data_IF_843621564694
#
_entry.id   IF_843621564694
#
_cell.length_a   1.000
_cell.length_b   1.000
_cell.length_c   1.000
_cell.angle_alpha   90.00
_cell.angle_beta   90.00
_cell.angle_gamma   90.00
#
_symmetry.space_group_name_H-M   'P 1'
#
loop_
_entity.id
_entity.type
_entity.pdbx_description
1 polymer ?
#
# COMPACT_ATOMS: atom_id res chain seq x y z
N UNK A 1 -5.20 37.13 -30.28
CA UNK A 1 -5.13 37.06 -28.85
C UNK A 1 -6.16 35.20 -29.20
N UNK A 2 -5.70 34.38 -29.30
CA UNK A 2 -6.21 33.15 -29.54
C UNK A 2 -5.99 32.51 -27.61
N UNK A 3 -7.70 32.39 -27.18
CA UNK A 3 -7.42 31.62 -26.06
C UNK A 3 -7.37 30.02 -26.70
N UNK A 4 -6.20 29.61 -25.53
CA UNK A 4 -6.56 28.03 -25.76
C UNK A 4 -7.43 27.72 -24.53
N UNK A 5 -8.64 27.20 -25.31
CA UNK A 5 -8.82 26.19 -24.20
C UNK A 5 -8.24 25.28 -24.10
N UNK A 6 -8.01 24.91 -22.65
CA UNK A 6 -7.27 23.46 -22.66
C UNK A 6 -8.58 22.29 -21.98
N UNK A 7 -8.59 21.31 -22.67
CA UNK A 7 -9.98 20.29 -23.00
C UNK A 7 -9.19 19.52 -22.18
N UNK A 8 -9.33 19.47 -20.62
CA UNK A 8 -9.03 18.28 -19.97
C UNK A 8 -10.03 17.28 -20.38
N UNK A 9 -9.07 16.40 -21.21
CA UNK A 9 -9.32 15.06 -21.40
C UNK A 9 -9.91 14.31 -19.69
N UNK A 10 -11.07 13.81 -19.35
CA UNK A 10 -11.26 13.16 -18.78
C UNK A 10 -10.97 11.97 -19.25
N UNK A 11 -9.94 11.27 -18.61
CA UNK A 11 -9.43 10.13 -19.00
C UNK A 11 -10.67 8.91 -18.47
N UNK A 12 -11.51 8.24 -18.89
CA UNK A 12 -12.51 7.80 -18.64
C UNK A 12 -11.77 5.92 -17.84
N UNK A 13 -11.76 5.97 -16.38
CA UNK A 13 -11.62 4.92 -15.80
C UNK A 13 -11.68 3.74 -16.44
N UNK A 14 -10.91 2.77 -16.23
CA UNK A 14 -11.24 1.13 -17.05
C UNK A 14 -11.60 0.66 -15.93
N UNK A 15 -12.95 -0.51 -16.45
CA UNK A 15 -13.40 -1.10 -15.37
C UNK A 15 -12.47 -1.83 -14.16
N UNK A 16 -11.42 -1.81 -14.67
CA UNK A 16 -10.85 -2.80 -13.56
C UNK A 16 -10.57 -1.59 -12.40
N UNK A 17 -9.57 0.07 -13.29
CA UNK A 17 -9.96 1.10 -11.83
C UNK A 17 -11.08 1.21 -10.99
N UNK A 18 -12.02 1.12 -11.84
CA UNK A 18 -13.40 1.27 -10.84
C UNK A 18 -14.00 -0.14 -9.80
N UNK A 19 -13.30 -1.14 -10.37
CA UNK A 19 -13.59 -2.25 -9.11
C UNK A 19 -12.75 -2.18 -8.24
N UNK A 20 -11.49 -2.31 -8.57
CA UNK A 20 -10.28 -1.88 -7.49
C UNK A 20 -10.63 -0.24 -6.83
N UNK A 21 -10.94 0.31 -6.86
CA UNK A 21 -11.32 1.84 -6.48
C UNK A 21 -13.00 1.20 -5.04
N UNK A 22 -13.35 0.35 -6.03
CA UNK A 22 -14.81 0.14 -5.29
C UNK A 22 -14.84 -0.71 -3.84
N UNK A 23 -13.52 -1.99 -4.37
CA UNK A 23 -12.57 -2.78 -3.70
C UNK A 23 -12.23 -1.90 -2.43
N UNK A 24 -10.94 -1.00 -2.82
CA UNK A 24 -10.78 -0.23 -1.57
C UNK A 24 -11.06 0.81 -0.95
N UNK A 25 -11.87 0.79 -1.59
CA UNK A 25 -13.62 1.92 -0.55
C UNK A 25 -13.96 1.83 -0.08
N UNK A 26 -14.59 -0.02 0.09
CA UNK A 26 -15.37 -0.66 1.00
C UNK A 26 -16.86 -0.64 0.12
N UNK A 27 -16.73 -0.15 -1.07
CA UNK A 27 -18.16 0.05 -1.91
C UNK A 27 -18.54 -1.65 -2.28
N UNK A 28 -17.30 -2.74 -2.42
CA UNK A 28 -17.42 -3.93 -2.56
C UNK A 28 -17.21 -4.45 -1.18
N UNK A 29 -18.11 -4.77 -0.47
CA UNK A 29 -17.49 -5.60 1.20
C UNK A 29 -17.34 -6.77 1.13
N UNK A 30 -16.36 -7.22 1.84
CA UNK A 30 -15.89 -8.39 1.99
C UNK A 30 -16.58 -9.43 2.13
N UNK A 31 -17.53 -10.35 3.15
CA UNK A 31 -18.33 -11.02 2.97
C UNK A 31 -19.33 -10.95 2.08
N UNK A 32 -19.66 -10.19 0.79
CA UNK A 32 -20.33 -10.64 -0.32
C UNK A 32 -20.08 -11.19 -1.55
N UNK A 33 -20.41 -12.24 -2.27
CA UNK A 33 -19.97 -12.95 -3.16
C UNK A 33 -19.87 -11.87 -4.64
N UNK A 34 -18.31 -11.58 -5.18
CA UNK A 34 -18.19 -10.87 -6.20
C UNK A 34 -18.89 -11.63 -7.45
N UNK A 35 -19.89 -11.35 -8.44
CA UNK A 35 -20.22 -11.76 -9.54
C UNK A 35 -19.96 -10.90 -10.83
N UNK A 36 -19.88 -11.91 -11.54
CA UNK A 36 -19.92 -11.19 -13.31
C UNK A 36 -21.04 -10.42 -13.53
N UNK A 37 -22.52 -10.94 -13.06
CA UNK A 37 -23.70 -10.66 -13.19
C UNK A 37 -23.74 -9.18 -12.48
N UNK A 38 -23.16 -9.18 -11.35
CA UNK A 38 -23.83 -8.17 -10.55
C UNK A 38 -23.04 -6.83 -10.74
N UNK A 39 -21.90 -7.17 -11.13
CA UNK A 39 -20.59 -6.11 -11.63
C UNK A 39 -21.23 -5.44 -12.73
N UNK A 40 -21.38 -6.44 -13.99
CA UNK A 40 -21.75 -5.66 -15.69
C UNK A 40 -23.04 -5.10 -15.38
N UNK A 41 -24.00 -5.04 -14.64
CA UNK A 41 -25.06 -4.34 -14.16
C UNK A 41 -24.86 -3.34 -13.13
N UNK A 42 -24.16 -2.94 -12.48
CA UNK A 42 -23.58 -2.11 -11.63
C UNK A 42 -22.60 -1.29 -12.60
N UNK A 43 -22.13 -1.49 -13.11
CA UNK A 43 -21.10 -0.71 -14.30
C UNK A 43 -21.65 -0.43 -15.85
N UNK A 44 -22.99 -0.49 -16.06
CA UNK A 44 -23.51 -0.75 -16.94
C UNK A 44 -22.73 -1.11 -18.48
N UNK A 45 -22.02 -2.39 -18.01
CA UNK A 45 -21.18 -2.84 -19.28
C UNK A 45 -21.09 -4.29 -20.06
N UNK A 46 -21.20 -5.09 -20.80
CA UNK A 46 -21.13 -6.52 -20.82
C UNK A 46 -20.49 -7.13 -19.90
N UNK A 47 -20.40 -8.35 -19.75
CA UNK A 47 -19.47 -9.27 -19.22
C UNK A 47 -18.25 -9.46 -19.46
N UNK A 48 -17.57 -9.28 -20.89
CA UNK A 48 -16.74 -9.92 -21.04
C UNK A 48 -15.30 -8.58 -20.25
N UNK A 49 -15.62 -7.63 -20.31
CA UNK A 49 -14.85 -6.59 -20.02
C UNK A 49 -14.48 -6.45 -17.99
N UNK A 50 -15.89 -7.00 -17.50
CA UNK A 50 -15.93 -7.17 -15.99
C UNK A 50 -14.82 -9.07 -15.63
N UNK A 51 -14.95 -9.90 -16.79
CA UNK A 51 -14.34 -11.04 -16.56
C UNK A 51 -12.77 -10.79 -16.65
N UNK A 52 -12.60 -9.78 -17.94
CA UNK A 52 -11.19 -9.36 -17.73
C UNK A 52 -10.40 -8.99 -16.34
N UNK A 53 -11.13 -8.18 -16.00
CA UNK A 53 -11.18 -7.05 -15.12
C UNK A 53 -10.84 -8.25 -13.41
N UNK A 54 -11.91 -9.00 -13.41
CA UNK A 54 -11.49 -9.67 -12.03
C UNK A 54 -10.54 -10.83 -12.28
N UNK A 55 -10.04 -11.28 -13.31
CA UNK A 55 -8.38 -12.11 -13.74
C UNK A 55 -7.57 -11.20 -13.28
N UNK A 56 -7.50 -10.22 -13.35
CA UNK A 56 -6.40 -9.11 -13.07
C UNK A 56 -6.61 -8.54 -11.40
N UNK A 57 -7.88 -8.98 -11.23
CA UNK A 57 -7.65 -8.50 -9.52
C UNK A 57 -7.61 -9.56 -8.65
N UNK A 58 -7.96 -11.18 -8.91
CA UNK A 58 -7.67 -12.04 -9.06
C UNK A 58 -5.74 -12.35 -8.94
N UNK A 59 -5.96 -12.14 -10.03
CA UNK A 59 -3.84 -12.11 -9.88
C UNK A 59 -3.14 -11.32 -9.34
N UNK A 60 -3.75 -10.22 -8.98
CA UNK A 60 -3.30 -9.08 -7.88
C UNK A 60 -3.56 -9.16 -6.46
N UNK A 61 -4.53 -10.08 -6.17
CA UNK A 61 -4.66 -10.93 -4.76
C UNK A 61 -5.72 -9.78 -3.96
N UNK A 62 -6.54 -9.01 -4.82
CA UNK A 62 -7.93 -8.10 -4.20
C UNK A 62 -8.28 -9.41 -4.25
N UNK A 63 -9.13 -9.89 -4.87
CA UNK A 63 -10.06 -11.06 -4.90
C UNK A 63 -9.50 -12.47 -5.07
N UNK A 64 -10.06 -13.09 -3.82
CA UNK A 64 -10.02 -14.44 -4.18
C UNK A 64 -10.80 -15.39 -3.70
N UNK A 65 -11.25 -16.56 -4.26
CA UNK A 65 -12.48 -17.30 -4.44
C UNK A 65 -13.96 -16.30 -4.93
N UNK A 66 -13.76 -15.43 -5.23
CA UNK A 66 -14.96 -14.20 -5.92
C UNK A 66 -15.35 -13.33 -4.42
N UNK A 67 -14.11 -13.45 -3.69
CA UNK A 67 -14.65 -12.35 -2.60
C UNK A 67 -13.40 -11.32 -2.54
N UNK A 68 -13.68 -10.15 -1.86
CA UNK A 68 -12.51 -9.43 -1.76
C UNK A 68 -11.59 -10.24 -0.50
N UNK A 69 -9.99 -9.93 -0.73
CA UNK A 69 -9.32 -10.37 -0.30
C UNK A 69 -8.86 -10.16 1.33
N UNK A 70 -8.87 -11.09 2.13
CA UNK A 70 -8.63 -10.12 3.63
C UNK A 70 -7.93 -11.66 4.13
N UNK A 71 -6.04 -10.80 4.01
CA UNK A 71 -5.26 -12.12 4.72
C UNK A 71 -6.11 -12.61 6.29
N UNK A 72 -5.30 -13.69 6.45
CA UNK A 72 -5.26 -14.41 7.79
C UNK A 72 -3.76 -13.82 8.53
N UNK A 73 -4.17 -13.73 9.88
CA UNK A 73 -2.69 -13.42 10.40
C UNK A 73 -1.75 -13.58 10.28
N UNK A 74 -1.68 -14.90 9.84
CA UNK A 74 -0.35 -15.83 9.17
C UNK A 74 -0.08 -15.51 7.84
N UNK A 75 -0.75 -15.53 6.66
CA UNK A 75 -0.88 -15.05 5.60
C UNK A 75 -0.33 -13.22 5.69
N UNK A 76 -0.66 -12.72 6.25
CA UNK A 76 -0.38 -11.08 6.67
C UNK A 76 1.25 -11.34 7.22
N UNK A 77 1.76 -12.04 8.15
CA UNK A 77 3.02 -11.94 8.86
C UNK A 77 3.77 -12.35 7.55
N UNK A 78 3.08 -13.31 6.72
CA UNK A 78 4.08 -13.76 4.91
C UNK A 78 4.38 -12.53 4.12
N UNK A 79 3.32 -11.81 4.42
CA UNK A 79 3.52 -10.49 3.58
C UNK A 79 4.30 -9.63 3.80
N UNK A 80 4.51 -9.48 5.54
CA UNK A 80 5.93 -8.38 6.03
C UNK A 80 7.09 -9.30 5.71
N UNK A 81 7.06 -11.02 6.17
CA UNK A 81 8.28 -11.01 5.75
C UNK A 81 8.79 -11.15 4.56
N UNK A 82 8.33 -11.26 3.17
CA UNK A 82 8.91 -10.77 1.84
C UNK A 82 8.91 -9.03 1.79
N UNK A 83 7.96 -8.26 2.14
CA UNK A 83 8.62 -6.72 2.92
C UNK A 83 9.49 -6.49 3.07
N UNK A 84 10.03 -7.10 4.65
CA UNK A 84 11.32 -6.63 5.05
C UNK A 84 12.23 -7.03 4.02
N UNK A 85 12.68 -8.71 3.43
CA UNK A 85 13.34 -9.04 2.39
C UNK A 85 13.64 -7.58 1.52
N UNK A 86 12.58 -7.73 0.31
CA UNK A 86 12.77 -6.72 -0.38
C UNK A 86 13.16 -5.28 0.05
N UNK A 87 12.59 -4.56 1.44
CA UNK A 87 13.01 -3.04 0.92
C UNK A 87 14.82 -3.27 2.56
N UNK A 88 14.57 -4.18 2.95
CA UNK A 88 16.07 -4.47 3.77
C UNK A 88 16.86 -4.36 2.49
N UNK A 89 17.19 -5.17 1.27
CA UNK A 89 17.75 -4.73 0.16
C UNK A 89 17.86 -3.86 -0.55
N UNK A 90 16.42 -2.91 -0.85
CA UNK A 90 16.50 -1.94 -1.00
C UNK A 90 17.04 -0.42 -0.60
N UNK A 91 17.06 -0.45 0.58
CA UNK A 91 17.58 0.14 1.52
C UNK A 91 19.28 0.28 1.26
N UNK A 92 19.44 -0.96 1.67
CA UNK A 92 21.48 -1.39 1.06
C UNK A 92 21.86 -0.66 -0.16
N UNK A 93 20.63 -0.69 -1.08
CA UNK A 93 21.08 -0.15 -2.68
C UNK A 93 21.29 1.43 -2.24
N UNK A 94 20.07 1.81 -1.81
CA UNK A 94 19.73 3.53 -1.10
C UNK A 94 21.26 4.11 -0.73
N UNK A 95 21.55 3.19 -0.05
CA UNK A 95 22.90 3.52 1.15
C UNK A 95 24.47 3.70 -0.10
N UNK A 96 24.30 3.32 -1.23
CA UNK A 96 25.12 3.35 -1.76
C UNK A 96 24.78 4.40 -2.84
N UNK A 97 23.71 4.54 -3.28
CA UNK A 97 23.24 4.83 -5.04
C UNK A 97 22.62 6.79 -4.21
N UNK A 98 22.46 6.66 -3.65
CA UNK A 98 21.59 7.51 -3.10
C UNK A 98 22.24 9.12 -3.15
N UNK A 99 21.94 9.93 -4.16
CA UNK A 99 22.31 11.59 -3.99
C UNK A 99 22.04 12.16 -2.96
N UNK A 100 22.20 13.32 -1.92
CA UNK A 100 22.09 14.04 -1.15
C UNK A 100 20.46 14.88 -1.35
N UNK A 101 19.66 14.89 -3.05
CA UNK A 101 19.06 15.31 -3.88
C UNK A 101 17.58 14.02 -3.07
N UNK A 102 18.16 12.62 -3.42
CA UNK A 102 17.70 11.81 -2.39
C UNK A 102 17.69 11.26 -1.12
N UNK A 103 17.96 11.89 -0.85
CA UNK A 103 18.07 12.33 0.85
C UNK A 103 17.46 13.25 1.28
N UNK A 104 17.30 14.32 0.90
CA UNK A 104 16.04 15.61 1.03
C UNK A 104 14.91 15.19 0.93
N UNK A 105 14.93 14.40 -0.33
CA UNK A 105 13.27 13.88 -1.02
C UNK A 105 13.12 12.84 0.32
N UNK A 106 13.83 11.65 0.62
CA UNK A 106 13.19 11.29 1.83
C UNK A 106 12.82 11.31 3.06
N UNK A 107 13.99 12.79 3.35
CA UNK A 107 13.49 13.78 4.93
C UNK A 107 12.22 14.05 4.53
N UNK A 108 11.55 14.64 3.54
CA UNK A 108 10.55 15.46 3.23
C UNK A 108 9.02 14.82 3.79
N UNK A 109 9.57 13.25 3.91
CA UNK A 109 8.13 12.45 4.08
C UNK A 109 8.41 12.46 5.58
N UNK A 110 9.38 13.04 6.46
CA UNK A 110 9.25 12.47 7.79
C UNK A 110 9.21 14.19 8.27
N UNK A 111 9.14 15.37 7.52
CA UNK A 111 8.80 16.48 8.15
C UNK A 111 7.37 17.17 8.21
N UNK A 112 6.92 15.89 8.27
CA UNK A 112 4.99 16.15 8.36
C UNK A 112 4.05 16.78 9.74
N UNK A 113 3.51 17.14 9.94
CA UNK A 113 2.19 17.20 11.07
C UNK A 113 1.14 16.48 10.33
N UNK A 114 1.59 15.35 11.29
CA UNK A 114 0.45 14.31 11.23
C UNK A 114 -0.70 14.75 11.90
N UNK A 115 -0.79 15.69 12.12
CA UNK A 115 -2.17 16.09 13.37
C UNK A 115 -2.90 17.31 12.30
N UNK A 116 -2.20 17.69 11.30
CA UNK A 116 -2.97 18.30 9.50
C UNK A 116 -3.16 17.91 8.94
N UNK A 117 -3.52 16.64 8.60
CA UNK A 117 -3.17 15.84 7.80
C UNK A 117 -4.48 14.85 7.71
N UNK A 118 -5.23 14.58 7.17
CA UNK A 118 -6.17 13.51 6.91
C UNK A 118 -5.71 11.86 7.00
N UNK A 119 -6.59 10.95 6.87
CA UNK A 119 -5.70 9.88 7.47
C UNK A 119 -4.99 9.11 5.97
N UNK A 120 -5.93 9.38 4.47
CA UNK A 120 -5.49 9.18 3.13
C UNK A 120 -4.39 9.89 2.94
N UNK A 121 -4.05 11.29 3.43
CA UNK A 121 -2.99 11.75 3.08
C UNK A 121 -1.78 10.79 3.90
N UNK A 122 -2.12 10.80 5.27
CA UNK A 122 -0.55 9.50 6.12
C UNK A 122 -0.88 8.49 5.06
N UNK A 123 -1.37 7.77 4.84
CA UNK A 123 -1.25 6.61 4.17
C UNK A 123 -0.48 6.39 2.81
N UNK A 124 -0.98 7.37 2.39
CA UNK A 124 -0.02 7.71 0.86
C UNK A 124 1.20 8.35 1.09
N UNK A 125 1.59 9.20 2.39
CA UNK A 125 2.81 9.59 2.52
C UNK A 125 4.06 8.73 2.83
N UNK A 126 3.54 7.58 3.73
CA UNK A 126 3.83 6.68 4.29
C UNK A 126 4.46 5.57 3.22
N UNK A 127 3.56 5.46 2.11
CA UNK A 127 3.59 4.38 1.10
C UNK A 127 4.70 5.14 -0.07
N UNK A 128 4.71 6.51 0.03
CA UNK A 128 5.95 7.23 -0.83
C UNK A 128 7.09 7.02 -0.27
N UNK A 129 7.43 6.96 1.00
CA UNK A 129 8.03 6.99 1.68
C UNK A 129 8.91 4.95 0.76
N UNK A 130 8.53 4.10 0.96
CA UNK A 130 8.51 2.93 1.22
C UNK A 130 9.12 2.90 -0.54
N UNK A 131 8.26 3.43 -0.70
CA UNK A 131 8.33 3.36 -2.85
C UNK A 131 9.60 4.10 -3.08
N UNK A 132 10.05 5.07 -2.39
CA UNK A 132 11.33 5.94 -2.25
C UNK A 132 12.09 5.05 -2.36
N UNK A 133 12.80 4.10 -1.20
CA UNK A 133 13.66 3.38 -1.04
C UNK A 133 13.40 2.47 -2.05
N UNK A 134 12.34 1.76 -1.92
CA UNK A 134 12.44 0.24 -3.13
C UNK A 134 13.00 1.20 -4.19
N UNK A 135 12.44 2.34 -4.98
CA UNK A 135 13.13 2.56 -6.63
C UNK A 135 14.82 2.42 -6.30
N UNK A 136 15.13 2.96 -5.17
CA UNK A 136 17.07 2.25 -5.14
C UNK A 136 17.13 1.08 -6.24
N UNK A 137 16.44 0.33 -5.79
CA UNK A 137 16.55 -1.28 -6.62
C UNK A 137 17.41 -1.02 -8.02
N UNK A 138 16.49 0.00 -8.68
CA UNK A 138 16.31 -0.02 -10.12
C UNK A 138 16.24 -1.58 -11.05
N UNK A 139 14.99 -2.04 -10.00
CA UNK A 139 14.37 -3.66 -10.78
C UNK A 139 13.69 -3.59 -11.29
N UNK A 140 13.04 -3.79 -12.21
CA UNK A 140 11.37 -3.92 -12.58
C UNK A 140 10.78 -4.94 -12.11
N UNK A 141 11.51 -6.02 -11.54
CA UNK A 141 11.19 -7.04 -11.52
C UNK A 141 10.91 -7.58 -9.67
N UNK A 142 11.91 -6.42 -9.05
CA UNK A 142 11.09 -5.84 -7.18
C UNK A 142 10.68 -5.69 -7.37
N UNK A 143 10.16 -4.84 -8.62
CA UNK A 143 9.39 -3.03 -8.17
C UNK A 143 7.78 -4.14 -8.31
N UNK A 144 7.95 -4.54 -9.60
CA UNK A 144 6.64 -5.17 -9.63
C UNK A 144 5.67 -5.67 -8.68
N UNK A 145 6.72 -7.07 -8.00
CA UNK A 145 6.36 -7.96 -7.04
C UNK A 145 6.05 -6.84 -5.42
N UNK A 146 6.93 -5.90 -5.65
CA UNK A 146 6.93 -5.16 -4.15
C UNK A 146 5.25 -3.81 -4.26
N UNK A 147 5.11 -4.08 -5.82
CA UNK A 147 3.55 -2.84 -5.66
C UNK A 147 2.62 -3.99 -5.49
N UNK A 148 2.28 -5.10 -5.98
CA UNK A 148 1.42 -6.24 -5.71
C UNK A 148 1.40 -6.15 -3.67
N UNK A 149 2.88 -6.33 -3.24
CA UNK A 149 2.70 -6.37 -1.29
C UNK A 149 2.13 -5.36 -0.93
N UNK A 150 2.57 -4.00 -1.43
CA UNK A 150 1.62 -2.48 -1.22
C UNK A 150 0.25 -2.74 -1.15
N UNK A 151 -0.44 -3.17 -2.61
CA UNK A 151 -1.46 -3.23 -2.89
C UNK A 151 -2.84 -3.85 -1.51
N UNK A 152 -1.90 -4.94 -0.90
CA UNK A 152 -2.36 -5.88 0.07
C UNK A 152 -2.20 -5.09 1.36
N UNK A 153 -1.25 -4.36 1.37
CA UNK A 153 -1.09 -3.59 2.78
C UNK A 153 -2.08 -2.34 2.90
N UNK A 154 -2.10 -1.75 1.60
CA UNK A 154 -3.24 -0.45 1.42
C UNK A 154 -4.42 -0.80 1.72
N UNK A 155 -4.97 -1.85 1.26
CA UNK A 155 -6.15 -2.78 1.39
C UNK A 155 -6.43 -3.01 3.16
N UNK A 156 -5.39 -3.75 3.26
CA UNK A 156 -5.60 -4.12 4.76
C UNK A 156 -6.00 -2.61 6.02
N UNK A 157 -4.61 -1.70 5.47
CA UNK A 157 -4.99 -0.84 6.30
C UNK A 157 -5.86 0.70 6.52
N UNK A 158 -6.76 0.21 5.22
CA UNK A 158 -7.73 1.27 5.15
C UNK A 158 -9.08 0.67 5.28
N UNK A 159 -9.09 -0.63 5.63
CA UNK A 159 -10.22 -1.63 5.61
C UNK A 159 -10.44 -2.14 7.00
N UNK A 160 -9.18 -2.67 7.32
CA UNK A 160 -9.00 -2.96 8.88
C UNK A 160 -8.44 -2.65 10.14
N UNK A 161 -7.41 -1.62 9.72
CA UNK A 161 -6.25 -1.17 10.97
C UNK A 161 -7.88 1.01 11.20
N UNK A 162 -7.82 1.52 10.16
CA UNK A 162 -8.67 2.93 9.98
C UNK A 162 -8.08 3.24 11.25
N UNK A 163 -6.67 3.57 11.57
CA UNK A 163 -6.25 4.53 12.64
C UNK A 163 -4.61 4.62 12.41
N UNK A 164 -4.35 5.78 12.97
CA UNK A 164 -2.85 6.18 13.11
C UNK A 164 -1.86 5.01 14.02
N UNK A 165 -0.68 4.44 13.41
CA UNK A 165 0.18 3.98 14.15
C UNK A 165 1.11 5.48 14.92
N UNK A 166 0.97 5.11 16.14
CA UNK A 166 1.92 6.05 16.79
C UNK A 166 3.59 5.79 16.62
N UNK A 167 4.48 6.75 16.65
CA UNK A 167 5.57 6.84 16.74
C UNK A 167 6.39 6.27 14.86
N UNK A 168 5.21 6.43 13.59
CA UNK A 168 5.53 5.68 12.60
C UNK A 168 6.65 6.70 12.03
N UNK A 169 6.05 8.37 12.03
CA UNK A 169 7.25 9.22 11.29
C UNK A 169 8.49 9.22 12.07
N UNK A 170 8.76 9.72 13.10
CA UNK A 170 9.88 8.98 14.24
C UNK A 170 10.51 8.20 13.48
N UNK A 171 10.42 6.55 13.45
CA UNK A 171 10.66 5.57 13.03
C UNK A 171 11.21 5.90 11.78
N UNK A 172 10.56 6.60 10.98
CA UNK A 172 11.02 7.19 9.40
C UNK A 172 12.36 8.26 9.69
N UNK A 173 11.97 9.23 10.25
CA UNK A 173 13.16 9.89 10.62
C UNK A 173 15.02 9.14 11.25
N UNK A 174 14.34 8.64 12.26
CA UNK A 174 15.50 7.72 12.50
C UNK A 174 16.50 6.97 11.71
N UNK A 175 15.72 6.33 10.45
CA UNK A 175 15.92 5.53 9.45
C UNK A 175 17.30 6.71 8.58
N UNK A 176 15.89 7.29 8.38
CA UNK A 176 16.94 8.50 7.09
C UNK A 176 18.35 9.06 7.86
N UNK A 177 17.95 9.33 9.35
CA UNK A 177 19.25 9.97 10.12
C UNK A 177 20.47 9.08 10.28
N UNK A 178 20.32 7.64 10.29
CA UNK A 178 20.84 6.74 9.68
C UNK A 178 21.31 6.76 8.55
N UNK A 179 20.71 6.66 7.67
CA UNK A 179 21.22 6.83 6.21
C UNK A 179 22.41 7.67 5.63
N UNK A 180 21.97 9.27 6.30
CA UNK A 180 22.74 10.40 6.40
C UNK A 180 24.00 10.14 6.53
N UNK A 181 24.13 9.90 8.18
CA UNK A 181 25.12 9.10 8.67
C UNK A 181 26.04 7.72 8.46
N UNK A 182 25.81 7.52 7.14
CA UNK A 182 26.27 6.21 6.31
C UNK A 182 26.65 5.26 7.01
N UNK A 183 25.70 4.91 8.29
CA UNK A 183 25.59 3.63 8.52
C UNK A 183 24.52 2.58 8.38
N UNK A 184 24.84 2.08 7.03
CA UNK A 184 23.99 1.22 6.54
C UNK A 184 23.35 -0.09 7.32
N UNK A 185 23.74 -0.43 7.99
CA UNK A 185 23.30 -1.66 9.00
C UNK A 185 22.59 -1.26 10.33
N UNK A 186 23.12 0.24 10.42
CA UNK A 186 21.69 0.91 11.45
C UNK A 186 20.67 1.25 11.31
N UNK A 187 20.68 1.77 9.70
CA UNK A 187 19.47 2.31 8.83
C UNK A 187 18.41 0.68 8.49
N UNK A 188 19.13 -0.14 8.00
CA UNK A 188 18.28 -1.57 8.30
C UNK A 188 17.89 -2.07 9.24
N UNK A 189 18.40 -1.72 10.08
CA UNK A 189 17.96 -2.72 11.46
C UNK A 189 16.78 -1.49 11.99
N UNK A 190 16.95 -0.69 12.23
CA UNK A 190 15.72 0.57 12.05
C UNK A 190 14.66 0.27 11.32
N UNK A 191 14.94 0.08 9.75
CA UNK A 191 13.85 -0.50 8.92
C UNK A 191 12.83 -1.71 9.34
N UNK A 192 13.91 -2.60 9.66
CA UNK A 192 13.42 -4.28 10.08
C UNK A 192 12.39 -3.42 11.32
N UNK A 193 12.90 -3.35 12.30
CA UNK A 193 12.30 -2.98 13.43
C UNK A 193 10.69 -2.16 12.97
N UNK A 194 11.09 -0.79 12.28
CA UNK A 194 9.71 -0.14 12.21
C UNK A 194 8.82 -1.09 11.42
N UNK A 195 8.88 -2.11 10.39
CA UNK A 195 8.24 -2.87 9.48
C UNK A 195 7.72 -4.12 10.92
N UNK A 196 8.65 -4.75 11.48
CA UNK A 196 8.14 -5.40 12.66
C UNK A 196 6.78 -4.42 13.70
N UNK A 197 7.02 -3.49 13.82
CA UNK A 197 6.08 -2.22 14.61
C UNK A 197 4.90 -2.16 13.72
N UNK A 198 4.88 -2.33 12.78
CA UNK A 198 3.62 -2.17 11.53
C UNK A 198 3.03 -3.36 11.13
N UNK A 199 3.49 -4.68 11.58
CA UNK A 199 3.18 -5.88 11.27
C UNK A 199 2.26 -6.11 12.99
N UNK A 200 3.19 -5.90 14.12
CA UNK A 200 2.07 -6.20 15.06
C UNK A 200 0.94 -5.21 15.25
N UNK A 201 1.25 -4.06 14.89
CA UNK A 201 0.28 -3.01 15.35
C UNK A 201 -1.24 -3.64 14.30
N UNK A 202 -0.84 -4.01 12.81
CA UNK A 202 -1.45 -4.43 12.06
C UNK A 202 -2.80 -4.95 12.13
N UNK A 203 -1.76 -6.46 13.08
CA UNK A 203 -2.22 -7.69 13.69
C UNK A 203 -3.28 -7.48 15.10
N UNK A 204 -3.05 -6.77 16.06
CA UNK A 204 -3.93 -6.14 16.91
C UNK A 204 -5.42 -6.16 16.43
N UNK A 205 -4.95 -5.34 15.59
CA UNK A 205 -6.61 -4.56 14.71
C UNK A 205 -7.22 -6.10 14.04
N UNK A 206 -6.78 -6.94 13.24
CA UNK A 206 -7.00 -8.06 12.85
C UNK A 206 -7.67 -8.81 13.65
N UNK A 207 -7.48 -9.11 14.77
CA UNK A 207 -7.35 -10.25 16.04
C UNK A 207 -8.67 -9.83 16.50
N UNK A 208 -8.56 -8.66 16.50
CA UNK A 208 -9.87 -7.64 17.82
C UNK A 208 -11.10 -7.58 16.54
N UNK A 209 -10.54 -7.67 15.41
CA UNK A 209 -12.16 -7.61 14.47
C UNK A 209 -12.96 -8.67 14.13
N UNK A 210 -11.97 -10.03 14.22
CA UNK A 210 -12.56 -11.16 14.46
C UNK A 210 -13.43 -11.68 15.44
N UNK A 211 -13.21 -11.02 16.63
CA UNK A 211 -14.13 -11.21 18.19
C UNK A 211 -15.52 -10.35 18.06
N UNK A 212 -14.75 -9.27 17.38
CA UNK A 212 -16.58 -8.95 17.37
C UNK A 212 -17.64 -9.52 16.27
N UNK A 213 -17.41 -10.01 15.38
CA UNK A 213 -18.15 -10.98 14.67
C UNK A 213 -18.74 -11.95 15.57
N UNK A 214 -18.03 -12.87 16.20
CA UNK A 214 -18.32 -14.24 16.73
C UNK A 214 -19.46 -13.58 18.29
N UNK A 215 -20.07 -12.65 18.46
CA UNK A 215 -20.85 -12.13 19.26
C UNK A 215 -21.97 -11.14 18.70
N UNK A 216 -22.58 -12.23 17.53
CA UNK A 216 -24.19 -11.93 16.70
C UNK A 216 -24.60 -13.30 16.28
#
# INVERSE_FOLDING_TARGET
MYSEVTVVKNVEQSIYQKIRNDIINGDLIQNEKITETKLAKKYNVSRTPIREALTQLELEYFIKDGYVFIPTSEEYRQIFEMRILLESYALRKAAVVYTEEDLLELQSYTEIDMDSLEEEQIIQTNDAFHKKIMAATNNQFILNNYQKLQSYIYLFSKTVINKRRPGLIEEHAEIVAALRNRNTDKAVALLEQHLNNDLEFSLYYLNNKSDRKSVV
#
